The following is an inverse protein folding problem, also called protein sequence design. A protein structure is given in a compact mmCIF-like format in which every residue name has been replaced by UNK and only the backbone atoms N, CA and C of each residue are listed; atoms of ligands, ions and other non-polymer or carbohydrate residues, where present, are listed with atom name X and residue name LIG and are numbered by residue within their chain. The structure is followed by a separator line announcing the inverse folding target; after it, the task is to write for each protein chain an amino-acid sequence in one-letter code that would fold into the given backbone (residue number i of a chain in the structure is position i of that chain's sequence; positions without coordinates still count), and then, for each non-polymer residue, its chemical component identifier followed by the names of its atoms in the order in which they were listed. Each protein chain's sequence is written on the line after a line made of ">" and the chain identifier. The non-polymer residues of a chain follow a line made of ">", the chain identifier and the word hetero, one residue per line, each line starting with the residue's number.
data_IF_278071457487
#
_entry.id   IF_278071457487
#
_cell.length_a   1.000
_cell.length_b   1.000
_cell.length_c   1.000
_cell.angle_alpha   90.00
_cell.angle_beta   90.00
_cell.angle_gamma   90.00
#
_symmetry.space_group_name_H-M   'P 1'
#
loop_
_entity.id
_entity.type
_entity.pdbx_description
1 polymer ?
#
# COMPACT_ATOMS: atom_id res chain seq x y z
N UNK A 1 -10.48 44.81 -11.35
CA UNK A 1 -10.12 43.73 -12.04
C UNK A 1 -10.12 42.11 -11.98
N UNK A 2 -11.07 41.47 -11.61
CA UNK A 2 -10.59 40.13 -11.21
C UNK A 2 -9.78 39.29 -11.87
N UNK A 3 -8.32 39.52 -10.74
CA UNK A 3 -7.05 38.36 -11.16
C UNK A 3 -7.94 36.95 -11.75
N UNK A 4 -7.64 36.94 -13.15
CA UNK A 4 -7.57 35.69 -13.49
C UNK A 4 -7.06 34.27 -13.37
N UNK A 5 -7.63 33.43 -12.40
CA UNK A 5 -6.82 32.74 -11.80
C UNK A 5 -5.68 31.59 -12.90
N UNK A 6 -4.84 31.55 -13.01
CA UNK A 6 -3.98 30.32 -13.56
C UNK A 6 -4.32 29.29 -13.39
N UNK A 7 -5.09 28.82 -15.06
CA UNK A 7 -5.82 27.38 -15.34
C UNK A 7 -4.91 25.88 -14.36
N UNK A 8 -3.73 26.35 -14.53
CA UNK A 8 -2.75 25.62 -14.30
C UNK A 8 -3.41 25.43 -12.26
N UNK A 9 -3.26 26.45 -11.96
CA UNK A 9 -3.11 26.50 -10.22
C UNK A 9 -4.68 25.80 -9.82
N UNK A 10 -5.47 26.37 -11.05
CA UNK A 10 -6.98 25.80 -10.18
C UNK A 10 -7.24 24.33 -10.66
N UNK A 11 -6.75 24.15 -12.00
CA UNK A 11 -6.55 22.77 -11.89
C UNK A 11 -5.71 21.74 -10.85
N UNK A 12 -5.08 22.29 -10.54
CA UNK A 12 -4.03 21.30 -9.37
C UNK A 12 -4.95 21.59 -7.86
N UNK A 13 -5.64 22.88 -7.47
CA UNK A 13 -6.25 22.92 -6.63
C UNK A 13 -7.77 22.33 -6.56
N UNK A 14 -7.89 21.88 -7.71
CA UNK A 14 -9.40 20.56 -8.22
C UNK A 14 -9.34 19.67 -7.46
N UNK A 15 -7.87 19.26 -8.49
CA UNK A 15 -7.58 17.64 -7.74
C UNK A 15 -7.24 17.48 -6.71
N UNK A 16 -6.46 18.24 -5.79
CA UNK A 16 -6.37 18.37 -4.34
C UNK A 16 -7.46 18.14 -3.65
N UNK A 17 -8.85 18.79 -3.64
CA UNK A 17 -9.81 19.09 -3.26
C UNK A 17 -10.73 18.05 -3.20
N UNK A 18 -10.36 17.23 -4.76
CA UNK A 18 -11.46 16.10 -4.88
C UNK A 18 -10.84 15.32 -4.52
N UNK A 19 -9.69 14.89 -4.36
CA UNK A 19 -9.28 13.48 -3.77
C UNK A 19 -8.30 13.71 -2.29
N UNK A 20 -9.03 14.70 -1.89
CA UNK A 20 -8.45 14.45 0.12
C UNK A 20 -8.40 13.17 0.89
N UNK A 21 -7.21 13.39 1.37
CA UNK A 21 -6.92 12.01 1.70
C UNK A 21 -7.77 11.80 3.14
N UNK A 22 -8.36 10.36 3.20
CA UNK A 22 -9.43 10.64 4.57
C UNK A 22 -8.26 10.02 5.48
N UNK A 23 -7.65 11.29 6.17
CA UNK A 23 -7.05 10.05 7.62
C UNK A 23 -7.93 9.60 8.43
N UNK A 24 -7.39 8.10 9.15
CA UNK A 24 -8.51 7.48 9.59
C UNK A 24 -9.46 7.65 10.53
N UNK A 25 -10.38 6.89 10.19
CA UNK A 25 -11.63 6.78 11.17
C UNK A 25 -13.07 7.50 10.89
N UNK A 26 -12.49 8.13 9.60
CA UNK A 26 -14.43 8.50 8.68
C UNK A 26 -14.39 7.45 7.62
N UNK A 27 -15.02 6.51 7.81
CA UNK A 27 -15.31 5.20 7.06
C UNK A 27 -16.81 6.19 6.60
N UNK A 28 -17.09 7.34 5.51
CA UNK A 28 -17.87 7.14 5.62
C UNK A 28 -18.18 6.14 4.19
N UNK A 29 -19.58 5.26 4.04
CA UNK A 29 -20.00 4.26 3.26
C UNK A 29 -20.69 5.40 2.59
N UNK A 30 -20.71 6.67 2.59
CA UNK A 30 -21.58 7.68 1.50
C UNK A 30 -20.62 8.22 0.35
N UNK A 31 -20.67 7.39 -0.26
CA UNK A 31 -21.05 7.58 -2.10
C UNK A 31 -21.94 6.36 -2.35
N UNK A 32 -23.19 6.68 -3.07
CA UNK A 32 -24.06 5.49 -3.35
C UNK A 32 -23.42 4.71 -3.87
N UNK A 33 -24.08 3.30 -3.47
CA UNK A 33 -23.78 2.97 -4.79
C UNK A 33 -24.46 3.31 -5.63
N UNK A 34 -23.22 2.25 -6.89
CA UNK A 34 -24.03 2.64 -8.39
C UNK A 34 -25.47 2.11 -8.27
N UNK A 35 -26.57 2.91 -8.59
CA UNK A 35 -28.01 2.58 -8.75
C UNK A 35 -27.55 1.14 -9.31
N UNK A 36 -28.35 -0.01 -8.53
CA UNK A 36 -28.66 -1.08 -8.86
C UNK A 36 -29.46 -1.13 -10.53
N UNK A 37 -28.47 -0.80 -11.98
CA UNK A 37 -28.89 -1.05 -12.89
C UNK A 37 -28.77 -2.61 -12.88
N UNK A 38 -30.37 -3.31 -13.00
CA UNK A 38 -30.63 -3.75 -13.71
C UNK A 38 -30.00 -5.17 -14.43
N UNK A 39 -29.62 -5.71 -13.34
CA UNK A 39 -28.14 -6.71 -13.50
C UNK A 39 -29.10 -7.76 -12.91
N UNK A 40 -30.34 -8.00 -12.87
CA UNK A 40 -31.38 -9.52 -12.39
C UNK A 40 -31.42 -10.28 -13.47
N UNK A 41 -30.69 -9.81 -14.29
CA UNK A 41 -30.19 -11.54 -15.43
C UNK A 41 -28.63 -12.01 -15.71
N UNK A 42 -28.48 -11.86 -15.17
CA UNK A 42 -26.86 -12.08 -15.12
C UNK A 42 -26.70 -13.46 -14.44
N UNK A 43 -26.24 -14.80 -14.83
CA UNK A 43 -25.59 -16.05 -14.46
C UNK A 43 -24.68 -15.65 -13.18
N UNK A 44 -24.68 -15.85 -12.13
CA UNK A 44 -23.05 -15.69 -11.12
C UNK A 44 -21.84 -15.98 -11.74
N UNK A 45 -22.05 -16.66 -12.78
CA UNK A 45 -20.27 -17.14 -13.54
C UNK A 45 -20.34 -15.60 -14.37
N UNK A 46 -21.10 -15.16 -15.26
CA UNK A 46 -20.86 -14.19 -15.80
C UNK A 46 -20.50 -12.68 -15.14
N UNK A 47 -20.74 -13.04 -13.72
CA UNK A 47 -20.85 -11.38 -12.77
C UNK A 47 -19.43 -11.63 -12.26
N UNK A 48 -18.81 -12.99 -12.02
CA UNK A 48 -17.25 -12.96 -11.78
C UNK A 48 -16.29 -13.27 -12.63
N UNK A 49 -16.61 -13.44 -14.00
CA UNK A 49 -16.34 -13.09 -14.62
C UNK A 49 -15.50 -11.29 -15.57
N UNK A 50 -16.85 -10.86 -15.41
CA UNK A 50 -16.95 -9.51 -15.49
C UNK A 50 -15.85 -8.58 -14.27
N UNK A 51 -15.75 -9.00 -12.88
CA UNK A 51 -15.10 -8.78 -11.75
C UNK A 51 -13.92 -8.76 -11.87
N UNK A 52 -13.57 -10.03 -12.65
CA UNK A 52 -12.11 -10.60 -12.66
C UNK A 52 -11.30 -9.76 -13.98
N UNK A 53 -12.30 -8.86 -15.20
CA UNK A 53 -11.76 -8.83 -16.27
C UNK A 53 -11.36 -7.25 -15.15
N UNK A 54 -12.51 -6.46 -14.85
CA UNK A 54 -12.70 -5.53 -14.13
C UNK A 54 -11.14 -5.58 -13.75
N UNK A 55 -10.92 -6.37 -12.29
CA UNK A 55 -9.53 -6.29 -11.61
C UNK A 55 -8.13 -6.86 -12.43
N UNK A 56 -8.18 -7.31 -13.74
CA UNK A 56 -7.31 -7.66 -14.60
C UNK A 56 -6.88 -6.34 -15.20
N UNK A 57 -8.06 -5.88 -15.63
CA UNK A 57 -7.94 -4.05 -16.08
C UNK A 57 -7.30 -3.24 -15.06
N UNK A 58 -7.07 -3.06 -14.21
CA UNK A 58 -7.33 -2.51 -13.10
C UNK A 58 -5.48 -2.59 -12.87
N UNK A 59 -5.36 -4.17 -12.88
CA UNK A 59 -4.05 -4.09 -12.92
C UNK A 59 -2.84 -4.10 -14.01
N UNK A 60 -3.18 -4.04 -14.99
CA UNK A 60 -2.74 -4.23 -16.53
C UNK A 60 -2.44 -3.26 -17.28
N UNK A 61 -3.64 -2.13 -16.90
CA UNK A 61 -3.96 -1.24 -17.45
C UNK A 61 -4.14 0.88 -16.50
N UNK A 62 -4.91 -0.03 -15.67
CA UNK A 62 -5.19 1.68 -15.21
C UNK A 62 -4.05 1.85 -13.56
N UNK A 63 -3.46 1.06 -13.19
CA UNK A 63 -2.31 1.01 -12.29
C UNK A 63 -0.62 1.75 -13.02
N UNK A 64 -0.37 0.74 -13.95
CA UNK A 64 0.55 1.16 -14.61
C UNK A 64 0.41 2.42 -15.48
N UNK A 65 -0.83 2.89 -15.73
CA UNK A 65 -0.87 4.06 -16.23
C UNK A 65 -1.06 5.53 -15.72
N UNK A 66 -1.39 4.97 -14.62
CA UNK A 66 -1.39 6.29 -13.39
C UNK A 66 0.30 5.84 -13.30
N UNK A 67 0.74 5.03 -12.99
CA UNK A 67 2.45 5.60 -12.65
C UNK A 67 3.07 6.16 -13.80
N UNK A 68 2.51 5.87 -14.91
CA UNK A 68 3.33 6.72 -15.87
C UNK A 68 3.01 8.36 -16.19
N UNK A 69 1.52 8.69 -15.89
CA UNK A 69 1.03 9.78 -15.92
C UNK A 69 2.19 10.37 -14.80
N UNK A 70 2.24 9.83 -12.98
CA UNK A 70 3.21 10.57 -11.91
C UNK A 70 4.58 10.73 -12.76
N UNK A 71 4.81 9.87 -13.22
CA UNK A 71 6.63 9.71 -13.93
C UNK A 71 6.96 11.09 -15.39
N UNK A 72 5.58 11.34 -15.64
CA UNK A 72 5.44 12.57 -16.61
C UNK A 72 5.25 13.69 -16.46
N UNK A 73 4.21 13.78 -15.19
CA UNK A 73 4.29 15.11 -14.32
C UNK A 73 5.47 15.81 -13.88
N UNK A 74 6.29 14.38 -13.17
CA UNK A 74 7.55 14.31 -12.49
C UNK A 74 8.26 15.15 -13.80
N UNK A 75 8.54 14.39 -14.52
CA UNK A 75 9.76 14.84 -15.60
C UNK A 75 9.20 16.25 -16.03
N UNK A 76 7.77 16.81 -16.41
CA UNK A 76 7.66 17.89 -16.83
C UNK A 76 8.03 19.08 -15.90
N UNK A 77 7.98 18.77 -14.35
CA UNK A 77 8.15 20.10 -13.29
C UNK A 77 9.79 19.65 -13.06
N UNK A 78 10.85 18.21 -13.50
CA UNK A 78 11.95 18.16 -12.91
C UNK A 78 12.64 18.11 -14.40
N UNK A 79 13.14 19.04 -15.32
CA UNK A 79 14.11 19.26 -15.06
C UNK A 79 13.85 20.78 -15.80
N UNK A 80 14.99 21.03 -15.74
CA UNK A 80 15.76 22.58 -17.13
C UNK A 80 15.20 22.68 -18.36
N UNK A 81 14.20 21.91 -18.90
CA UNK A 81 13.08 21.17 -19.75
C UNK A 81 11.70 22.21 -19.59
N UNK A 82 11.40 22.79 -18.24
CA UNK A 82 10.31 23.48 -18.15
C UNK A 82 10.66 25.15 -18.57
N UNK A 83 11.96 25.47 -17.83
CA UNK A 83 12.34 26.31 -18.48
C UNK A 83 13.01 26.79 -19.70
N UNK A 84 13.44 25.68 -20.20
CA UNK A 84 13.51 25.87 -21.94
C UNK A 84 12.59 25.75 -22.57
N UNK A 85 11.45 25.67 -22.33
CA UNK A 85 9.92 25.82 -22.73
C UNK A 85 8.60 25.98 -22.45
N UNK A 86 8.59 26.60 -21.24
CA UNK A 86 7.91 27.13 -20.70
C UNK A 86 6.12 27.09 -20.87
N UNK A 87 6.07 27.55 -22.02
CA UNK A 87 4.93 27.52 -22.58
C UNK A 87 4.54 26.18 -22.88
N UNK A 88 5.17 25.23 -23.52
CA UNK A 88 5.44 23.92 -24.12
C UNK A 88 4.77 23.08 -22.73
N UNK A 89 5.34 23.39 -22.11
CA UNK A 89 5.65 22.13 -20.44
C UNK A 89 4.35 22.62 -19.57
N UNK A 90 4.11 23.99 -19.32
CA UNK A 90 2.97 24.71 -19.01
C UNK A 90 1.26 23.82 -19.89
N UNK A 91 1.51 23.77 -21.19
CA UNK A 91 0.46 23.42 -22.12
C UNK A 91 0.30 21.65 -22.06
N UNK A 92 1.50 20.94 -21.55
CA UNK A 92 1.68 19.59 -21.31
C UNK A 92 0.93 19.31 -20.15
N UNK A 93 1.44 20.35 -18.76
CA UNK A 93 0.92 19.76 -17.56
C UNK A 93 -0.91 20.39 -17.35
N UNK A 94 -1.41 21.32 -18.39
CA UNK A 94 -2.85 20.94 -18.26
C UNK A 94 -3.55 20.07 -19.25
N UNK A 95 -2.88 19.18 -19.78
CA UNK A 95 -3.47 18.38 -20.59
C UNK A 95 -3.38 16.96 -19.61
N UNK A 96 -1.94 16.89 -18.78
CA UNK A 96 -2.26 15.86 -17.90
C UNK A 96 -2.99 15.74 -16.43
N UNK A 97 -3.15 17.24 -16.34
CA UNK A 97 -4.45 17.03 -14.99
C UNK A 97 -5.84 16.24 -15.23
N UNK A 98 -5.99 16.66 -16.43
CA UNK A 98 -7.55 15.92 -16.90
C UNK A 98 -7.55 14.25 -16.98
N UNK A 99 -6.40 13.84 -17.21
CA UNK A 99 -6.07 12.63 -17.64
C UNK A 99 -5.81 11.69 -16.70
N UNK A 100 -5.10 12.26 -15.35
CA UNK A 100 -5.11 11.98 -14.37
C UNK A 100 -6.19 11.46 -13.56
N UNK A 101 -6.92 12.52 -13.46
CA UNK A 101 -8.07 12.77 -12.49
C UNK A 101 -9.22 11.70 -13.53
N UNK A 102 -9.56 11.30 -14.55
CA UNK A 102 -9.87 10.49 -15.68
C UNK A 102 -9.38 9.21 -14.98
N UNK A 103 -7.90 8.91 -14.57
CA UNK A 103 -7.43 7.46 -14.51
C UNK A 103 -7.71 7.05 -12.93
N UNK A 104 -7.19 8.65 -12.27
CA UNK A 104 -8.10 8.07 -10.47
C UNK A 104 -9.39 7.46 -10.14
N UNK A 105 -10.33 8.26 -11.13
CA UNK A 105 -11.79 7.81 -11.07
C UNK A 105 -12.13 6.53 -11.40
N UNK A 106 -11.50 6.21 -12.91
CA UNK A 106 -11.93 4.98 -12.87
C UNK A 106 -10.91 3.91 -11.92
N UNK A 107 -10.21 4.10 -11.23
CA UNK A 107 -9.78 3.09 -10.19
C UNK A 107 -10.15 3.16 -9.25
N UNK A 108 -11.10 4.51 -8.47
CA UNK A 108 -11.99 4.51 -7.36
C UNK A 108 -13.15 3.67 -8.20
N UNK A 109 -13.92 4.04 -9.06
CA UNK A 109 -14.61 3.49 -9.64
C UNK A 109 -14.62 2.16 -9.76
N UNK A 110 -13.40 0.95 -9.98
CA UNK A 110 -13.45 -0.20 -10.06
C UNK A 110 -13.03 -0.86 -8.65
N UNK A 111 -12.63 0.13 -7.55
CA UNK A 111 -12.78 -0.46 -6.98
C UNK A 111 -13.90 -0.24 -6.08
N UNK A 112 -14.72 0.43 -5.89
CA UNK A 112 -16.20 0.42 -5.44
C UNK A 112 -17.05 -0.39 -6.35
N UNK A 113 -16.97 -0.96 -7.06
CA UNK A 113 -17.79 -1.95 -8.41
C UNK A 113 -17.14 -3.47 -7.50
N UNK A 114 -15.74 -3.69 -7.80
CA UNK A 114 -15.05 -5.07 -6.86
C UNK A 114 -15.32 -5.29 -5.52
N UNK A 115 -15.38 -4.07 -4.74
CA UNK A 115 -15.75 -3.88 -3.39
C UNK A 115 -17.77 -3.98 -2.58
N UNK A 116 -18.50 -4.90 -3.31
CA UNK A 116 -19.38 -4.54 -2.72
C UNK A 116 -19.48 -5.41 -0.81
N UNK A 117 -20.56 -4.74 -0.38
CA UNK A 117 -20.98 -5.23 1.35
C UNK A 117 -21.24 -6.75 1.23
N UNK A 118 -20.92 -7.77 2.23
CA UNK A 118 -20.54 -9.36 2.61
C UNK A 118 -21.59 -10.21 2.06
N UNK A 119 -22.06 -9.49 1.20
CA UNK A 119 -23.60 -10.43 0.49
C UNK A 119 -23.18 -11.22 -0.37
N UNK A 120 -22.24 -11.50 -1.33
CA UNK A 120 -22.26 -13.15 -2.44
C UNK A 120 -21.31 -13.87 -0.84
N UNK A 121 -21.11 -13.67 -0.01
CA UNK A 121 -20.54 -14.72 0.99
C UNK A 121 -21.88 -15.62 1.53
N UNK A 122 -23.03 -15.48 0.93
CA UNK A 122 -24.06 -15.87 1.84
C UNK A 122 -24.63 -17.50 0.92
N UNK A 123 -23.89 -17.56 -0.15
CA UNK A 123 -23.66 -19.42 -0.51
C UNK A 123 -23.11 -20.28 0.12
N UNK A 124 -23.88 -21.17 0.96
CA UNK A 124 -23.60 -22.06 1.53
C UNK A 124 -22.70 -22.90 1.34
N UNK A 125 -21.92 -22.90 0.87
CA UNK A 125 -20.58 -23.50 -0.34
C UNK A 125 -19.48 -23.60 0.57
N UNK A 126 -19.09 -23.95 1.21
CA UNK A 126 -17.99 -24.24 2.27
C UNK A 126 -16.44 -24.20 1.50
N UNK A 127 -16.32 -23.97 0.10
CA UNK A 127 -15.29 -24.31 -1.00
C UNK A 127 -15.09 -22.94 -1.32
N UNK A 128 -13.86 -21.87 -1.13
CA UNK A 128 -14.04 -20.85 -1.33
C UNK A 128 -13.78 -20.46 -3.06
N UNK A 129 -14.29 -21.38 -4.15
CA UNK A 129 -14.43 -21.65 -5.05
C UNK A 129 -13.32 -20.32 -6.17
N UNK A 130 -12.08 -21.26 -5.81
CA UNK A 130 -10.94 -20.04 -6.78
C UNK A 130 -10.88 -18.99 -6.84
N UNK A 131 -11.92 -18.18 -6.20
CA UNK A 131 -11.73 -16.56 -5.83
C UNK A 131 -10.54 -15.70 -6.18
N UNK A 132 -9.28 -16.78 -6.32
CA UNK A 132 -8.37 -15.58 -6.32
C UNK A 132 -8.04 -14.28 -5.64
N UNK A 133 -7.84 -13.56 -6.68
CA UNK A 133 -7.54 -12.25 -6.44
C UNK A 133 -9.08 -11.24 -6.06
N UNK A 134 -10.17 -11.51 -6.07
CA UNK A 134 -11.28 -11.85 -5.37
C UNK A 134 -12.20 -11.54 -4.41
N UNK A 135 -11.01 -12.37 -3.30
CA UNK A 135 -11.55 -13.25 -2.16
C UNK A 135 -11.64 -11.45 -1.29
N UNK A 136 -12.76 -10.96 -0.83
CA UNK A 136 -12.92 -9.88 0.32
C UNK A 136 -11.87 -9.41 0.59
N UNK A 137 -11.24 -9.94 1.83
CA UNK A 137 -10.31 -9.50 2.30
C UNK A 137 -9.02 -8.69 1.39
N UNK A 138 -8.71 -9.08 0.39
CA UNK A 138 -7.65 -8.64 -0.61
C UNK A 138 -8.37 -7.29 -1.40
N UNK A 139 -9.66 -7.43 -1.87
CA UNK A 139 -10.43 -6.21 -2.03
C UNK A 139 -10.69 -5.34 -1.16
N UNK A 140 -10.56 -5.29 0.40
CA UNK A 140 -10.49 -4.36 1.37
C UNK A 140 -9.52 -4.33 1.76
N UNK A 141 -8.16 -4.56 1.62
CA UNK A 141 -6.73 -4.15 1.64
C UNK A 141 -6.61 -3.26 0.17
N UNK A 142 -6.91 -3.46 -0.62
CA UNK A 142 -6.77 -2.96 -2.11
C UNK A 142 -7.74 -1.48 -1.95
N UNK A 143 -8.41 -1.53 -1.52
CA UNK A 143 -9.89 -0.03 -1.12
C UNK A 143 -8.72 0.43 -0.17
N UNK A 144 -8.20 0.08 1.27
CA UNK A 144 -7.50 0.60 1.81
C UNK A 144 -6.35 1.23 1.38
N UNK A 145 -5.55 0.33 0.32
CA UNK A 145 -4.43 0.95 0.22
C UNK A 145 -4.27 2.23 -1.03
N UNK A 146 -5.35 2.46 -1.43
CA UNK A 146 -5.79 3.30 -2.14
C UNK A 146 -6.09 4.56 -1.64
N UNK A 147 -7.19 4.43 -0.76
CA UNK A 147 -7.48 5.88 -0.34
C UNK A 147 -6.73 6.11 0.60
N UNK A 148 -6.04 5.39 1.82
CA UNK A 148 -5.28 5.71 3.25
C UNK A 148 -3.60 6.11 2.13
N UNK A 149 -3.21 5.43 1.48
CA UNK A 149 -1.82 5.58 0.98
C UNK A 149 -1.57 5.99 -0.28
N UNK A 150 -2.10 5.80 -1.61
CA UNK A 150 -2.30 6.07 -2.55
C UNK A 150 -2.42 7.35 -2.94
N UNK A 151 -4.18 7.85 -2.38
CA UNK A 151 -4.42 9.07 -2.80
C UNK A 151 -3.91 10.18 -1.46
N UNK A 152 -3.14 9.57 -0.32
CA UNK A 152 -2.15 10.94 -0.01
C UNK A 152 -1.22 11.00 -0.43
N UNK A 153 -0.63 10.34 -1.36
CA UNK A 153 0.77 10.43 -1.77
C UNK A 153 0.21 11.82 -3.23
N UNK A 154 -0.85 11.17 -3.64
CA UNK A 154 -1.24 12.17 -4.98
C UNK A 154 -1.63 13.45 -4.69
N UNK A 155 -2.24 13.64 -3.30
CA UNK A 155 -2.58 14.93 -2.61
C UNK A 155 -1.15 15.77 -2.26
N UNK A 156 -0.24 14.72 -1.97
CA UNK A 156 0.91 15.96 -1.56
C UNK A 156 1.54 16.21 -2.48
N UNK A 157 1.40 15.39 -3.63
CA UNK A 157 2.21 15.62 -5.06
C UNK A 157 1.52 16.77 -5.74
N UNK A 158 -0.01 16.58 -5.66
CA UNK A 158 -0.76 17.97 -6.39
C UNK A 158 -0.51 19.07 -5.64
N UNK A 159 -0.28 19.54 -4.30
CA UNK A 159 0.11 20.34 -3.58
C UNK A 159 1.40 20.59 -4.07
N UNK A 160 2.34 19.73 -4.15
CA UNK A 160 3.82 20.28 -4.50
C UNK A 160 3.77 21.06 -5.84
N UNK A 161 2.83 20.13 -6.60
CA UNK A 161 3.05 20.86 -8.20
C UNK A 161 2.44 22.28 -7.86
N UNK A 162 1.67 22.45 -7.24
CA UNK A 162 0.82 24.09 -6.46
C UNK A 162 1.83 24.66 -6.88
N UNK A 163 2.70 24.56 -5.46
CA UNK A 163 3.58 25.47 -4.91
C UNK A 163 4.40 25.92 -6.16
N UNK A 164 5.17 24.36 -6.30
CA UNK A 164 6.30 24.43 -7.32
C UNK A 164 5.83 26.03 -9.59
N UNK A 165 4.92 25.38 -9.15
CA UNK A 165 4.16 26.73 -10.43
C UNK A 165 3.53 27.74 -10.07
N UNK A 166 3.10 27.95 -8.60
CA UNK A 166 3.06 28.95 -8.06
C UNK A 166 4.86 30.44 -7.85
N UNK A 167 5.23 29.43 -7.43
CA UNK A 167 6.49 29.73 -7.56
C UNK A 167 7.09 30.65 -8.77
N UNK A 168 7.06 29.50 -9.60
CA UNK A 168 7.56 29.54 -11.42
C UNK A 168 7.29 31.43 -11.80
N UNK A 169 5.27 31.14 -11.66
CA UNK A 169 4.82 32.83 -11.71
C UNK A 169 5.62 33.89 -10.65
N UNK A 170 6.25 33.80 -10.09
CA UNK A 170 6.80 34.78 -9.25
C UNK A 170 8.46 35.22 -9.80
N UNK A 171 8.79 34.11 -10.49
CA UNK A 171 10.08 34.23 -10.62
C UNK A 171 10.35 35.34 -11.92
N UNK A 172 11.32 36.43 -11.86
CA UNK A 172 11.26 37.30 -12.92
C UNK A 172 11.97 36.25 -14.01
N UNK A 173 11.69 36.64 -15.68
CA UNK A 173 12.35 36.30 -16.33
C UNK A 173 14.21 35.88 -16.14
N UNK A 174 14.90 36.67 -15.60
CA UNK A 174 16.17 37.08 -15.56
C UNK A 174 16.77 35.47 -13.96
N UNK A 175 15.69 35.41 -13.51
CA UNK A 175 16.51 34.36 -12.77
C UNK A 175 16.34 33.31 -12.91
N UNK A 176 16.94 32.64 -13.93
CA UNK A 176 16.93 31.01 -14.83
C UNK A 176 18.51 30.56 -14.93
N UNK A 177 18.37 29.55 -14.61
CA UNK A 177 17.85 28.32 -13.42
C UNK A 177 18.56 27.65 -12.08
N UNK A 178 19.77 28.07 -12.02
CA UNK A 178 20.64 27.83 -10.68
C UNK A 178 20.12 27.84 -9.65
N UNK A 179 19.29 28.68 -9.22
CA UNK A 179 18.42 29.33 -8.05
C UNK A 179 17.52 28.01 -7.57
N UNK A 180 16.81 26.92 -8.76
CA UNK A 180 15.76 26.03 -8.30
C UNK A 180 16.76 24.63 -8.40
N UNK A 181 17.88 24.26 -8.68
CA UNK A 181 18.68 23.30 -8.32
C UNK A 181 18.97 23.17 -6.56
N UNK A 182 18.66 21.95 -6.20
CA UNK A 182 18.62 21.90 -4.65
C UNK A 182 17.20 22.20 -3.87
N UNK A 183 15.92 22.94 -4.59
CA UNK A 183 15.03 23.43 -4.05
C UNK A 183 14.35 22.28 -3.22
N UNK A 184 14.11 22.72 -1.85
CA UNK A 184 13.39 21.72 -0.50
C UNK A 184 12.04 21.27 -1.10
N UNK A 185 10.74 21.67 -1.95
CA UNK A 185 10.07 21.49 -2.65
C UNK A 185 9.84 20.33 -3.38
N UNK A 186 11.62 20.03 -4.32
CA UNK A 186 12.13 19.11 -5.58
C UNK A 186 12.34 17.99 -4.51
N UNK A 187 13.02 17.73 -3.31
CA UNK A 187 12.86 16.62 -3.25
C UNK A 187 11.82 15.84 -2.04
N UNK A 188 11.10 16.60 -1.84
CA UNK A 188 9.83 16.35 -1.55
C UNK A 188 8.76 15.74 -2.39
N UNK A 189 8.83 16.37 -3.34
CA UNK A 189 8.16 16.13 -4.56
C UNK A 189 8.50 14.95 -5.38
N UNK A 190 9.21 14.66 -5.63
CA UNK A 190 10.38 13.07 -6.51
C UNK A 190 10.15 12.42 -4.93
N UNK A 191 10.53 12.41 -3.63
CA UNK A 191 10.15 11.63 -2.88
C UNK A 191 8.20 10.99 -3.16
N UNK A 192 7.64 12.10 -2.98
CA UNK A 192 5.76 11.56 -3.08
C UNK A 192 5.66 10.45 -4.79
N UNK A 193 6.67 11.53 -5.67
CA UNK A 193 6.18 10.13 -6.94
C UNK A 193 6.90 9.22 -6.69
N UNK A 194 7.94 8.55 -5.81
CA UNK A 194 8.44 7.47 -5.92
C UNK A 194 7.72 6.29 -4.77
N UNK A 195 7.08 7.10 -3.90
CA UNK A 195 6.22 6.71 -2.81
C UNK A 195 5.00 5.99 -3.84
N UNK A 196 4.03 7.23 -4.48
CA UNK A 196 3.05 6.61 -4.81
C UNK A 196 3.37 5.34 -5.92
N UNK A 197 4.60 5.21 -6.43
CA UNK A 197 4.83 4.07 -7.28
C UNK A 197 5.19 3.11 -6.71
N UNK A 198 5.53 3.01 -5.66
CA UNK A 198 5.65 1.76 -4.82
C UNK A 198 4.63 1.46 -4.25
N UNK A 199 3.81 2.54 -4.45
CA UNK A 199 2.22 1.92 -3.49
C UNK A 199 1.36 1.08 -4.42
N UNK A 200 1.57 1.85 -5.84
CA UNK A 200 1.19 1.35 -6.98
C UNK A 200 1.69 -0.38 -7.35
N UNK A 201 2.78 -0.15 -7.48
CA UNK A 201 3.74 -1.67 -7.12
C UNK A 201 3.34 -2.60 -6.58
N UNK A 202 2.75 -2.05 -5.14
CA UNK A 202 2.65 -2.73 -3.88
C UNK A 202 1.13 -3.13 -4.44
N UNK A 203 -0.12 -2.31 -4.65
CA UNK A 203 -1.03 -3.16 -5.58
C UNK A 203 -1.11 -4.02 -6.31
N UNK A 204 -0.34 -4.00 -7.34
CA UNK A 204 -0.23 -4.63 -8.65
C UNK A 204 -0.03 -5.96 -7.80
N UNK A 205 1.16 -6.72 -7.02
CA UNK A 205 1.44 -7.77 -5.90
C UNK A 205 0.19 -7.75 -5.76
N UNK A 206 -0.02 -7.18 -4.82
CA UNK A 206 -1.61 -7.74 -3.85
C UNK A 206 -2.31 -8.28 -4.85
N UNK A 207 -2.59 -8.08 -5.84
CA UNK A 207 -3.22 -8.69 -6.77
C UNK A 207 -2.87 -10.32 -7.35
N UNK A 208 -1.63 -10.14 -7.46
CA UNK A 208 -0.96 -11.44 -8.27
C UNK A 208 -0.45 -12.64 -6.93
N UNK A 209 0.25 -11.75 -5.71
CA UNK A 209 0.67 -12.80 -5.10
C UNK A 209 -0.51 -13.89 -4.68
N UNK A 210 -0.10 -14.92 -3.83
CA UNK A 210 -0.41 -16.12 -2.77
C UNK A 210 -1.28 -15.28 -1.57
N UNK A 211 -1.73 -15.90 -1.04
CA UNK A 211 -2.12 -15.81 -0.01
C UNK A 211 -1.80 -16.20 1.57
N UNK A 212 -0.16 -17.04 1.21
CA UNK A 212 0.47 -16.64 1.80
C UNK A 212 1.87 -15.88 1.81
N UNK A 213 2.47 -15.25 0.54
CA UNK A 213 2.74 -14.34 0.41
C UNK A 213 2.15 -12.93 0.77
N UNK A 214 0.98 -12.73 0.99
CA UNK A 214 0.45 -11.42 1.66
C UNK A 214 0.36 -11.21 3.10
N UNK A 215 0.26 -12.92 3.35
CA UNK A 215 0.18 -12.84 4.89
C UNK A 215 1.33 -13.01 5.59
N UNK A 216 3.08 -13.19 4.98
CA UNK A 216 4.32 -13.41 5.33
C UNK A 216 4.57 -11.56 4.89
N UNK A 217 4.10 -11.31 4.53
CA UNK A 217 4.26 -9.46 4.24
C UNK A 217 4.00 -8.89 4.89
N UNK A 218 2.59 -9.04 5.54
CA UNK A 218 1.91 -8.73 6.85
C UNK A 218 2.28 -8.51 8.27
N UNK A 219 3.11 -9.93 8.22
CA UNK A 219 4.05 -10.56 9.53
C UNK A 219 5.02 -9.50 9.68
N UNK A 220 5.82 -9.43 8.37
CA UNK A 220 7.55 -9.23 8.52
C UNK A 220 7.87 -7.76 9.49
N UNK A 221 6.76 -6.92 10.05
CA UNK A 221 6.69 -5.92 11.03
C UNK A 221 6.67 -6.80 12.06
N UNK A 222 5.48 -7.01 12.78
CA UNK A 222 5.50 -8.07 13.69
C UNK A 222 6.61 -8.56 14.36
N UNK A 223 6.92 -9.68 13.62
CA UNK A 223 7.84 -10.69 13.33
C UNK A 223 9.39 -9.78 14.45
N UNK A 224 9.70 -8.66 13.14
CA UNK A 224 11.01 -8.14 13.53
C UNK A 224 10.61 -7.25 15.04
N UNK A 225 9.37 -6.80 15.38
CA UNK A 225 9.10 -5.79 16.56
C UNK A 225 9.40 -7.81 17.87
N UNK A 226 8.81 -8.66 17.63
CA UNK A 226 9.08 -9.88 18.55
C UNK A 226 10.49 -10.24 18.65
N UNK A 227 11.21 -10.13 17.70
CA UNK A 227 12.42 -10.65 17.43
C UNK A 227 13.55 -9.56 18.06
N UNK A 228 13.12 -8.28 18.21
CA UNK A 228 13.76 -7.16 19.00
C UNK A 228 13.38 -7.53 20.01
N UNK A 229 11.98 -7.46 20.76
CA UNK A 229 11.60 -7.99 22.44
C UNK A 229 12.25 -9.09 22.40
N UNK A 230 12.17 -10.25 22.05
CA UNK A 230 12.79 -11.45 22.24
C UNK A 230 14.43 -11.17 22.84
N UNK A 231 15.07 -10.57 22.09
CA UNK A 231 16.49 -10.27 22.18
C UNK A 231 16.98 -9.07 23.66
N UNK A 232 15.87 -8.47 23.54
CA UNK A 232 15.95 -7.75 25.12
C UNK A 232 15.59 -8.33 26.16
N UNK A 233 15.04 -9.32 26.02
CA UNK A 233 14.30 -10.13 27.63
C UNK A 233 15.41 -10.71 27.32
N UNK A 234 15.93 -11.84 26.63
CA UNK A 234 17.70 -12.50 26.95
C UNK A 234 18.58 -11.79 27.48
N UNK A 235 18.75 -10.21 26.66
CA UNK A 235 20.25 -9.73 27.42
C UNK A 235 19.47 -9.57 29.17
N UNK A 236 18.59 -8.90 29.31
CA UNK A 236 18.03 -8.92 30.38
C UNK A 236 18.31 -10.31 31.23
N UNK A 237 17.78 -10.90 30.99
CA UNK A 237 18.25 -12.54 31.65
C UNK A 237 19.54 -12.74 31.80
N UNK A 238 20.45 -12.80 30.76
CA UNK A 238 21.90 -13.12 31.01
C UNK A 238 22.94 -11.95 31.96
N UNK A 239 22.09 -10.87 32.26
CA UNK A 239 22.38 -9.61 32.92
C UNK A 239 22.34 -10.19 34.25
N UNK A 240 20.59 -10.61 34.45
CA UNK A 240 19.82 -10.63 36.19
C UNK A 240 21.08 -12.59 36.69
N UNK A 241 21.34 -13.07 35.42
CA UNK A 241 21.80 -14.28 35.94
C UNK A 241 23.63 -14.36 36.10
N UNK A 242 24.07 -13.21 35.57
CA UNK A 242 25.80 -12.94 35.87
C UNK A 242 25.67 -12.25 37.67
N UNK A 243 24.90 -12.42 38.11
CA UNK A 243 24.74 -11.97 39.37
C UNK A 243 24.27 -13.20 40.50
N UNK A 244 25.64 -13.57 40.68
CA UNK A 244 25.23 -14.68 42.19
C UNK A 244 25.71 -16.51 41.23
N UNK A 245 26.53 -17.03 41.40
CA UNK A 245 26.91 -18.64 40.80
C UNK A 245 26.10 -19.22 42.31
N UNK A 246 25.13 -19.58 42.11
CA UNK A 246 24.81 -21.07 43.60
C UNK A 246 24.38 -22.61 42.64
N UNK A 247 25.57 -22.82 43.22
CA UNK A 247 25.43 -24.60 42.14
C UNK A 247 24.24 -25.04 42.75
N UNK A 248 23.50 -26.16 41.60
CA UNK A 248 22.61 -27.41 41.80
C UNK A 248 21.30 -27.54 41.34
N UNK A 249 20.91 -28.42 40.79
CA UNK A 249 21.82 -29.51 40.76
C UNK A 249 21.08 -30.09 38.51
N UNK A 250 21.72 -30.96 38.29
CA UNK A 250 22.10 -31.67 37.15
C UNK A 250 21.16 -32.37 37.12
N UNK A 251 19.96 -32.09 36.53
CA UNK A 251 18.65 -33.14 35.35
C UNK A 251 17.82 -32.10 34.18
N UNK A 252 18.49 -32.04 33.10
CA UNK A 252 17.92 -31.31 32.11
C UNK A 252 18.65 -31.77 31.39
N UNK A 253 20.25 -32.80 30.99
CA UNK A 253 20.62 -32.71 30.31
C UNK A 253 19.85 -34.26 28.89
N UNK A 254 18.96 -34.08 28.99
CA UNK A 254 18.08 -35.07 28.22
C UNK A 254 17.47 -34.83 27.17
N UNK A 255 17.48 -33.35 26.72
CA UNK A 255 17.11 -32.97 25.20
C UNK A 255 17.68 -32.21 24.77
N UNK A 256 18.60 -33.29 23.71
CA UNK A 256 19.20 -32.47 22.91
C UNK A 256 19.98 -31.66 22.63
N UNK A 257 20.87 -31.31 22.31
CA UNK A 257 22.15 -30.16 22.40
C UNK A 257 21.76 -29.43 20.55
N UNK A 258 21.05 -28.41 21.09
CA UNK A 258 20.69 -27.87 19.33
C UNK A 258 21.52 -26.62 19.82
N UNK A 259 22.68 -26.74 18.74
CA UNK A 259 23.60 -26.24 18.24
C UNK A 259 23.17 -24.35 18.30
N UNK A 260 23.45 -23.45 19.14
CA UNK A 260 23.04 -21.89 18.96
C UNK A 260 24.07 -21.38 17.56
N UNK A 261 24.34 -22.17 16.58
CA UNK A 261 24.87 -21.56 15.47
C UNK A 261 24.19 -21.08 14.35
N UNK A 262 23.07 -20.28 14.43
CA UNK A 262 22.69 -19.96 13.23
C UNK A 262 23.75 -19.76 11.95
N UNK A 263 23.55 -20.02 10.56
CA UNK A 263 24.10 -19.78 9.58
C UNK A 263 23.83 -18.11 9.08
N UNK A 264 24.38 -17.48 9.02
CA UNK A 264 23.77 -15.94 8.45
C UNK A 264 22.61 -16.08 7.38
N UNK A 265 22.33 -16.96 6.29
CA UNK A 265 21.27 -16.79 5.33
C UNK A 265 20.88 -17.73 5.20
N UNK A 266 19.56 -17.85 5.94
CA UNK A 266 18.05 -18.58 6.04
C UNK A 266 17.23 -18.35 5.34
N UNK A 267 16.57 -18.45 3.78
CA UNK A 267 15.71 -18.10 3.76
C UNK A 267 14.33 -18.00 4.32
N UNK A 268 13.14 -16.98 4.37
CA UNK A 268 12.20 -16.79 5.17
C UNK A 268 11.43 -18.47 5.45
N UNK A 269 10.94 -18.72 4.22
CA UNK A 269 10.36 -20.31 4.65
C UNK A 269 11.11 -20.87 5.56
N UNK A 270 11.77 -20.91 5.81
CA UNK A 270 12.56 -22.02 6.74
C UNK A 270 12.42 -21.68 8.03
N UNK A 271 12.53 -20.38 8.18
CA UNK A 271 12.03 -19.59 9.80
C UNK A 271 10.72 -19.80 10.08
N UNK A 272 10.38 -19.73 9.04
CA UNK A 272 8.82 -19.92 9.65
C UNK A 272 8.37 -21.94 9.42
N UNK A 273 9.16 -22.22 9.21
CA UNK A 273 8.56 -23.84 9.22
C UNK A 273 9.47 -24.53 10.71
N UNK A 274 10.51 -23.94 10.92
CA UNK A 274 10.82 -24.21 12.26
C UNK A 274 9.81 -23.76 13.13
N UNK A 275 9.50 -22.29 13.60
CA UNK A 275 8.68 -21.28 14.47
C UNK A 275 7.36 -22.60 14.58
N UNK A 276 6.77 -23.16 13.74
CA UNK A 276 5.46 -24.01 13.64
C UNK A 276 6.25 -25.28 14.07
N UNK A 277 6.86 -25.51 13.42
CA UNK A 277 7.16 -27.24 13.97
C UNK A 277 7.97 -26.77 15.62
N UNK A 278 7.89 -25.63 16.27
CA UNK A 278 8.53 -25.25 17.81
C UNK A 278 7.49 -25.19 18.82
N UNK A 279 6.27 -24.95 17.82
CA UNK A 279 4.72 -24.47 18.55
C UNK A 279 3.96 -25.50 18.13
N UNK A 280 3.96 -26.20 17.49
CA UNK A 280 2.80 -27.03 17.51
C UNK A 280 3.18 -28.19 18.76
N UNK A 281 4.03 -28.60 19.23
CA UNK A 281 4.27 -29.45 20.38
C UNK A 281 3.65 -28.65 21.56
N UNK A 282 4.05 -27.12 21.84
CA UNK A 282 3.47 -26.19 22.89
C UNK A 282 1.69 -26.72 22.89
N UNK A 283 1.01 -26.18 21.80
CA UNK A 283 -0.29 -26.38 21.24
C UNK A 283 -0.65 -27.80 21.56
N UNK A 284 0.20 -28.80 21.50
CA UNK A 284 -0.85 -30.28 21.81
C UNK A 284 -0.31 -30.49 23.47
N UNK A 285 0.53 -29.52 23.97
CA UNK A 285 0.55 -29.95 25.50
C UNK A 285 -1.35 -29.12 26.01
N UNK A 286 -0.70 -28.16 25.53
CA UNK A 286 -2.29 -27.50 26.05
C UNK A 286 -3.49 -28.09 26.22
N UNK A 287 -3.64 -28.97 24.92
CA UNK A 287 -4.90 -29.23 24.64
C UNK A 287 -5.02 -30.51 25.36
N UNK A 288 -3.79 -31.33 25.82
CA UNK A 288 -3.91 -32.71 26.93
C UNK A 288 -3.59 -31.96 28.48
N UNK A 289 -3.71 -30.30 28.69
CA UNK A 289 -4.21 -29.81 29.82
C UNK A 289 -5.65 -30.06 30.12
N UNK A 290 -6.33 -29.72 29.18
CA UNK A 290 -7.72 -29.30 28.97
C UNK A 290 -8.32 -30.84 29.35
N UNK A 291 -7.94 -31.54 28.30
CA UNK A 291 -8.94 -33.01 28.63
C UNK A 291 -8.52 -34.06 29.82
N UNK A 292 -8.09 -33.73 30.60
CA UNK A 292 -7.43 -33.64 32.25
C UNK A 292 -7.72 -33.53 33.40
N UNK A 293 -8.77 -32.27 33.14
CA UNK A 293 -9.84 -31.69 34.37
C UNK A 293 -11.03 -32.45 34.09
N UNK A 294 -11.90 -33.30 33.92
CA UNK A 294 -13.02 -33.79 33.91
C UNK A 294 -12.79 -34.58 35.06
#
# INVERSE_FOLDING_TARGET
>A
MAEEQDPVLVGFSHLMNKYEPVFFGQWRDEENPPEEGDSSGLSDDQKLKTLQDLLDSMKHSLLPQLNDQLTTLSDLLFPSAFWNQPEITRKLVLETQPELERTIDQIKATIATLCPLPTLSTSTRTDDQDLKGLKYYRLQRLKSKFNEELLYHLNQLFTRAYFVFQQIRWVPDQVRPEQFDGWPCREEFAKHVRLGSLTIASMVLMIDCSELDLVQQQWAPELQNIEETMKEMGGLIARSSSGRPSPLPVEFEKLGSFSTRLPANIPPKTMVIRLAQLTLPLMMIQIQTEEGSG
#
